data_IF_676121016897
#
_entry.id   IF_676121016897
#
_cell.length_a   1.000
_cell.length_b   1.000
_cell.length_c   1.000
_cell.angle_alpha   90.00
_cell.angle_beta   90.00
_cell.angle_gamma   90.00
#
_symmetry.space_group_name_H-M   'P 1'
#
loop_
_entity.id
_entity.type
_entity.pdbx_description
1 polymer ?
#
# COMPACT_ATOMS: atom_id res chain seq x y z
N UNK A 1 -71.40 18.72 -56.46
CA UNK A 1 -70.07 19.81 -55.89
C UNK A 1 -70.08 18.39 -54.69
N UNK A 2 -68.67 17.70 -54.96
CA UNK A 2 -68.71 16.15 -53.91
C UNK A 2 -67.72 16.75 -53.58
N UNK A 3 -67.93 16.88 -51.48
CA UNK A 3 -67.03 17.38 -50.61
C UNK A 3 -66.47 16.09 -50.26
N UNK A 4 -65.00 15.80 -50.25
CA UNK A 4 -63.78 14.84 -49.81
C UNK A 4 -63.81 14.94 -48.43
N UNK A 5 -63.88 13.88 -47.50
CA UNK A 5 -63.59 13.75 -46.26
C UNK A 5 -62.35 13.14 -46.19
N UNK A 6 -61.38 13.39 -45.51
CA UNK A 6 -59.86 13.22 -45.09
C UNK A 6 -60.08 13.12 -43.76
N UNK A 7 -60.11 11.24 -43.82
CA UNK A 7 -59.84 10.54 -42.00
C UNK A 7 -58.60 10.47 -41.81
N UNK A 8 -57.97 11.18 -41.02
CA UNK A 8 -56.22 11.42 -40.39
C UNK A 8 -56.54 9.60 -39.17
N UNK A 9 -55.80 9.02 -39.79
CA UNK A 9 -55.58 7.81 -38.75
C UNK A 9 -54.12 7.89 -37.54
N UNK A 10 -54.77 8.20 -36.59
CA UNK A 10 -53.60 8.26 -35.77
C UNK A 10 -53.02 6.65 -35.27
N UNK A 11 -51.52 6.68 -35.57
CA UNK A 11 -51.07 5.33 -35.46
C UNK A 11 -50.16 5.70 -34.31
N UNK A 12 -50.96 4.93 -33.24
CA UNK A 12 -50.24 4.67 -31.74
C UNK A 12 -48.85 3.70 -31.83
N UNK A 13 -47.95 3.68 -32.40
CA UNK A 13 -46.80 2.94 -31.75
C UNK A 13 -46.72 2.72 -30.05
N UNK A 14 -47.19 1.78 -29.81
CA UNK A 14 -46.54 0.74 -28.38
C UNK A 14 -45.25 0.79 -28.65
N UNK A 15 -44.07 1.62 -28.04
CA UNK A 15 -43.01 1.12 -27.23
C UNK A 15 -43.24 0.36 -26.12
N UNK A 16 -43.05 -1.04 -26.67
CA UNK A 16 -41.96 -1.86 -25.72
C UNK A 16 -40.76 -1.90 -25.31
N UNK A 17 -40.84 -1.24 -24.15
CA UNK A 17 -39.23 -1.37 -23.52
C UNK A 17 -38.93 -2.52 -22.83
N UNK A 18 -38.51 -3.50 -23.58
CA UNK A 18 -37.61 -4.53 -23.53
C UNK A 18 -36.61 -4.42 -22.76
N UNK A 19 -36.40 -4.92 -21.55
CA UNK A 19 -35.14 -4.75 -20.71
C UNK A 19 -33.89 -5.20 -21.48
N UNK A 20 -32.59 -4.56 -21.95
CA UNK A 20 -31.23 -4.68 -22.14
C UNK A 20 -31.00 -5.67 -21.16
N UNK A 21 -31.02 -6.46 -21.25
CA UNK A 21 -30.28 -8.23 -20.68
C UNK A 21 -29.28 -8.41 -21.46
N UNK A 22 -28.12 -7.50 -21.56
CA UNK A 22 -26.79 -7.75 -22.25
C UNK A 22 -25.76 -6.65 -21.21
N UNK A 23 -25.48 -6.87 -20.43
CA UNK A 23 -24.34 -6.31 -19.50
C UNK A 23 -23.97 -7.55 -18.88
N UNK A 24 -23.13 -8.14 -19.82
CA UNK A 24 -22.43 -8.93 -19.09
C UNK A 24 -21.55 -9.84 -20.53
N UNK A 25 -20.70 -9.13 -21.23
CA UNK A 25 -19.56 -10.33 -22.14
C UNK A 25 -18.98 -8.76 -22.78
N UNK A 26 -18.30 -8.43 -22.46
CA UNK A 26 -16.92 -7.57 -22.80
C UNK A 26 -15.63 -8.35 -22.47
N UNK A 27 -15.44 -9.68 -23.41
CA UNK A 27 -14.54 -10.48 -23.61
C UNK A 27 -13.44 -9.60 -22.97
N UNK A 28 -12.72 -9.53 -21.57
CA UNK A 28 -11.22 -8.86 -21.22
C UNK A 28 -10.73 -10.06 -22.04
N UNK A 29 -10.08 -8.74 -23.06
CA UNK A 29 -9.01 -9.02 -23.93
C UNK A 29 -7.80 -10.10 -22.61
N UNK A 30 -7.46 -10.75 -22.82
CA UNK A 30 -6.58 -11.51 -22.15
C UNK A 30 -4.84 -10.93 -22.35
N UNK A 31 -4.72 -9.82 -21.57
CA UNK A 31 -3.95 -8.70 -21.60
C UNK A 31 -2.50 -10.15 -21.61
N UNK A 32 -1.47 -9.76 -23.05
CA UNK A 32 -0.38 -10.32 -22.48
C UNK A 32 0.77 -9.56 -21.54
N UNK A 33 0.97 -10.76 -20.77
CA UNK A 33 2.35 -10.24 -19.45
C UNK A 33 2.99 -9.58 -19.56
N UNK A 34 4.06 -10.05 -20.92
CA UNK A 34 4.82 -9.30 -21.31
C UNK A 34 4.66 -7.49 -21.70
N UNK A 35 3.34 -7.54 -22.26
CA UNK A 35 3.11 -6.44 -22.75
C UNK A 35 2.77 -5.25 -21.82
N UNK A 36 2.18 -5.97 -20.67
CA UNK A 36 1.38 -5.17 -19.26
C UNK A 36 2.00 -4.19 -19.11
N UNK A 37 3.29 -4.35 -18.68
CA UNK A 37 4.16 -3.51 -17.36
C UNK A 37 4.51 -2.05 -18.31
N UNK A 38 5.46 -2.70 -19.54
CA UNK A 38 6.40 -1.84 -20.47
C UNK A 38 7.06 -1.68 -19.51
N UNK A 39 8.64 -0.36 -19.82
CA UNK A 39 9.37 -0.10 -19.15
C UNK A 39 9.17 0.37 -17.53
N UNK A 40 10.44 0.14 -16.67
CA UNK A 40 10.35 0.28 -15.19
C UNK A 40 10.21 1.77 -14.82
N UNK A 41 9.59 2.15 -14.14
CA UNK A 41 9.45 3.83 -14.35
C UNK A 41 10.31 4.24 -13.19
N UNK A 42 10.68 3.67 -12.52
CA UNK A 42 11.03 3.64 -11.14
C UNK A 42 12.77 4.65 -11.21
N UNK A 43 13.24 4.89 -12.15
CA UNK A 43 14.68 5.50 -12.60
C UNK A 43 14.03 6.79 -12.88
N UNK A 44 13.20 7.20 -13.49
CA UNK A 44 12.41 8.39 -13.60
C UNK A 44 11.78 8.92 -12.33
N UNK A 45 10.88 8.28 -11.60
CA UNK A 45 10.28 8.74 -10.30
C UNK A 45 11.14 8.42 -9.36
N UNK A 46 12.54 7.61 -9.13
CA UNK A 46 13.16 7.96 -8.40
C UNK A 46 13.87 9.28 -8.15
N UNK A 47 14.25 9.40 -9.38
CA UNK A 47 15.08 10.98 -9.49
C UNK A 47 13.97 12.16 -9.24
N UNK A 48 12.65 12.34 -9.54
CA UNK A 48 11.39 13.30 -9.11
C UNK A 48 11.30 13.09 -7.44
N UNK A 49 11.26 11.69 -6.67
CA UNK A 49 10.97 11.97 -5.56
C UNK A 49 12.32 12.24 -5.27
N UNK A 50 13.54 12.54 -5.29
CA UNK A 50 14.78 13.25 -4.55
C UNK A 50 14.76 14.40 -4.87
N UNK A 51 14.51 15.05 -5.93
CA UNK A 51 14.65 16.41 -6.50
C UNK A 51 13.47 17.37 -6.11
N UNK A 52 12.57 16.73 -6.13
CA UNK A 52 10.90 17.91 -5.99
C UNK A 52 10.39 17.31 -4.54
N UNK A 53 10.57 16.31 -3.98
CA UNK A 53 9.62 15.99 -2.45
C UNK A 53 10.88 15.92 -1.56
N UNK A 54 12.30 15.67 -1.30
CA UNK A 54 12.74 15.74 -0.64
C UNK A 54 13.71 16.72 -0.25
N UNK A 55 13.63 17.83 -1.09
CA UNK A 55 14.46 19.50 -0.15
C UNK A 55 13.19 19.56 0.78
N UNK A 56 11.42 19.77 0.37
CA UNK A 56 10.59 20.02 1.50
C UNK A 56 10.64 19.01 2.76
N UNK A 57 10.35 17.56 2.77
CA UNK A 57 10.99 16.91 3.42
C UNK A 57 12.27 17.12 4.28
N UNK A 58 13.59 17.39 3.66
CA UNK A 58 14.37 18.19 4.96
C UNK A 58 13.92 18.93 5.52
N UNK A 59 13.27 20.32 4.86
CA UNK A 59 12.50 21.74 5.66
C UNK A 59 11.67 21.08 6.66
N UNK A 60 10.37 20.35 6.42
CA UNK A 60 10.20 19.97 7.02
C UNK A 60 10.01 19.21 8.53
N UNK A 61 11.20 18.20 8.07
CA UNK A 61 12.19 17.78 9.49
C UNK A 61 13.01 18.73 10.42
N UNK A 62 13.23 19.95 9.56
CA UNK A 62 14.05 20.64 10.17
C UNK A 62 15.56 20.64 10.56
N UNK A 63 15.97 19.49 9.58
CA UNK A 63 17.25 19.09 9.79
C UNK A 63 18.24 19.81 8.66
N UNK A 64 19.63 20.45 8.88
CA UNK A 64 20.73 20.71 7.92
C UNK A 64 20.76 19.71 6.74
N UNK A 65 21.42 18.64 6.86
CA UNK A 65 21.64 17.04 6.40
C UNK A 65 21.02 16.20 6.40
N UNK A 66 21.19 15.37 5.89
CA UNK A 66 20.46 13.77 5.50
C UNK A 66 21.61 12.86 5.21
N UNK A 67 22.55 12.01 6.37
CA UNK A 67 23.54 11.52 6.22
C UNK A 67 23.25 9.96 5.62
N UNK A 68 22.80 9.19 4.96
CA UNK A 68 22.59 7.44 4.45
C UNK A 68 23.81 6.64 4.27
N UNK A 69 24.22 5.96 5.17
CA UNK A 69 25.44 4.70 4.84
C UNK A 69 24.55 3.55 4.02
N UNK A 70 25.23 3.10 2.60
CA UNK A 70 24.68 2.31 2.24
C UNK A 70 25.51 1.33 2.06
N UNK A 71 25.73 0.10 1.88
CA UNK A 71 26.54 -1.11 1.70
C UNK A 71 26.07 -2.11 1.54
N UNK A 72 26.99 -3.33 0.66
CA UNK A 72 26.67 -4.91 0.10
C UNK A 72 25.95 -5.32 1.28
N UNK A 73 25.06 -6.09 1.19
CA UNK A 73 24.25 -7.23 1.80
C UNK A 73 23.92 -6.12 2.99
N UNK A 74 22.70 -6.66 3.45
CA UNK A 74 22.41 -6.08 4.44
C UNK A 74 21.99 -4.56 4.39
N UNK A 75 21.88 -4.05 3.82
CA UNK A 75 21.55 -2.24 3.26
C UNK A 75 21.08 -1.83 4.04
N UNK A 76 21.13 -0.34 4.30
CA UNK A 76 19.86 0.55 4.46
C UNK A 76 18.51 0.18 3.76
N UNK A 77 17.39 0.09 4.49
CA UNK A 77 16.03 0.28 4.07
C UNK A 77 15.81 0.74 2.98
N UNK A 78 16.22 1.79 3.07
CA UNK A 78 16.13 3.04 2.11
C UNK A 78 16.93 2.95 0.47
N UNK A 79 17.94 1.98 0.91
CA UNK A 79 19.21 1.96 -0.15
C UNK A 79 17.97 2.32 -1.61
N UNK A 80 17.38 1.46 -2.00
CA UNK A 80 16.54 1.46 -3.33
C UNK A 80 16.41 2.96 -3.66
N UNK A 81 15.70 3.85 -2.93
CA UNK A 81 15.15 5.34 -3.11
C UNK A 81 16.41 6.06 -3.21
N UNK A 82 17.69 5.88 -2.74
CA UNK A 82 18.81 6.66 -2.98
C UNK A 82 20.01 6.63 -3.80
N UNK A 83 19.65 5.68 -4.77
CA UNK A 83 20.66 4.09 -5.20
C UNK A 83 21.45 3.34 -4.67
N UNK A 84 21.43 3.27 -3.34
CA UNK A 84 22.18 2.43 -2.26
C UNK A 84 22.45 1.31 -2.71
N UNK A 85 21.81 0.57 -3.50
CA UNK A 85 21.77 -0.79 -3.86
C UNK A 85 23.00 -1.27 -4.93
N UNK A 86 23.67 -0.21 -5.42
CA UNK A 86 24.41 -0.25 -5.73
C UNK A 86 25.92 0.21 -5.12
N UNK A 87 25.70 -0.25 -4.06
CA UNK A 87 27.25 0.25 -2.97
C UNK A 87 27.50 -1.19 -2.47
N UNK A 88 28.49 -1.68 -3.06
CA UNK A 88 29.59 -3.27 -3.16
C UNK A 88 30.15 -2.69 -1.60
N UNK A 89 31.01 -1.72 -1.35
CA UNK A 89 31.59 -1.37 -0.33
C UNK A 89 30.60 -0.07 0.81
N UNK A 90 31.13 0.62 1.92
CA UNK A 90 30.18 1.49 2.28
C UNK A 90 30.65 2.98 1.41
N UNK A 91 29.48 2.99 0.97
CA UNK A 91 28.82 4.74 0.40
C UNK A 91 27.99 5.31 1.09
N UNK A 92 29.08 6.82 1.10
CA UNK A 92 27.53 7.83 2.12
C UNK A 92 26.79 9.02 1.51
N UNK A 93 25.76 8.64 1.24
CA UNK A 93 24.98 10.14 0.50
C UNK A 93 24.57 10.99 1.18
N UNK A 94 24.63 11.87 0.80
CA UNK A 94 24.26 13.35 1.35
C UNK A 94 23.42 14.09 0.93
N UNK A 95 22.61 14.77 1.97
CA UNK A 95 21.07 15.65 1.31
C UNK A 95 21.10 16.66 2.14
N UNK A 96 21.22 17.67 2.04
CA UNK A 96 21.30 19.13 1.87
C UNK A 96 20.70 20.27 1.18
N UNK A 97 20.35 21.21 1.55
CA UNK A 97 19.87 22.15 0.85
C UNK A 97 21.18 23.87 1.66
N UNK A 98 21.35 24.44 1.12
CA UNK A 98 21.80 25.61 1.17
C UNK A 98 21.63 27.25 0.32
N UNK A 99 22.54 28.22 -0.03
CA UNK A 99 22.18 29.73 -0.24
C UNK A 99 21.53 29.32 -1.89
N UNK A 100 22.53 28.15 -2.91
CA UNK A 100 22.54 27.97 -3.88
C UNK A 100 21.11 27.04 -4.99
N UNK A 101 20.64 26.33 -3.01
CA UNK A 101 19.56 25.37 -3.44
C UNK A 101 19.60 23.94 -2.69
N UNK A 102 19.58 22.84 -3.61
CA UNK A 102 18.92 21.33 -3.27
C UNK A 102 20.67 20.60 -4.01
N UNK A 103 21.03 20.00 -2.76
CA UNK A 103 22.33 19.27 -3.17
C UNK A 103 21.85 17.66 -2.75
N UNK A 104 22.75 16.74 -4.00
CA UNK A 104 22.54 15.48 -3.29
C UNK A 104 24.31 15.21 -4.13
N UNK A 105 24.92 14.56 -3.22
CA UNK A 105 26.57 13.98 -3.27
C UNK A 105 26.73 12.69 -2.36
N UNK A 106 27.29 12.12 -3.28
CA UNK A 106 27.75 10.96 -2.60
C UNK A 106 29.12 10.75 -2.72
N UNK A 107 29.81 10.05 -1.26
CA UNK A 107 31.09 9.36 -1.85
C UNK A 107 30.98 7.91 -1.71
N UNK A 108 31.81 7.87 -3.13
CA UNK A 108 31.52 6.03 -3.23
C UNK A 108 33.04 5.82 -3.13
N UNK A 109 33.34 4.19 -3.11
CA UNK A 109 34.80 3.83 -3.30
C UNK A 109 34.94 3.81 -5.09
N UNK A 110 35.54 3.71 -5.41
CA UNK A 110 36.09 4.10 -7.03
C UNK A 110 35.69 3.36 -8.18
N UNK A 111 35.39 2.01 -7.26
CA UNK A 111 35.23 0.88 -8.29
C UNK A 111 33.71 0.68 -8.31
N UNK A 112 32.98 1.76 -7.84
CA UNK A 112 31.24 1.91 -7.64
C UNK A 112 30.67 3.18 -8.04
N UNK A 113 31.82 3.94 -8.10
CA UNK A 113 31.34 5.12 -8.13
C UNK A 113 30.67 5.16 -9.64
N UNK A 114 31.09 4.78 -10.60
CA UNK A 114 30.29 4.83 -12.07
C UNK A 114 28.97 4.18 -11.92
N UNK A 115 28.87 3.16 -11.42
CA UNK A 115 27.34 2.82 -11.15
C UNK A 115 26.46 4.00 -10.69
N UNK A 116 27.28 4.32 -9.55
CA UNK A 116 26.20 5.61 -9.14
C UNK A 116 25.68 6.81 -9.99
N UNK A 117 27.05 7.08 -10.49
CA UNK A 117 27.00 8.33 -11.51
C UNK A 117 26.34 8.01 -12.72
N UNK A 118 25.68 6.96 -13.59
CA UNK A 118 25.17 6.50 -14.50
C UNK A 118 24.14 6.54 -13.93
N UNK A 119 23.18 6.52 -12.85
CA UNK A 119 22.01 6.83 -12.04
C UNK A 119 21.57 8.12 -12.73
N UNK A 120 21.97 8.79 -12.52
CA UNK A 120 21.63 10.17 -13.22
C UNK A 120 20.58 10.84 -12.05
N UNK A 121 20.71 10.08 -10.56
CA UNK A 121 19.87 10.90 -9.30
C UNK A 121 20.60 11.94 -8.64
N UNK A 122 22.01 11.72 -8.89
CA UNK A 122 22.87 12.78 -7.93
C UNK A 122 23.42 13.95 -8.42
N UNK A 123 23.23 14.90 -8.14
CA UNK A 123 24.27 16.14 -8.31
C UNK A 123 25.58 16.15 -8.79
N UNK A 124 26.01 15.23 -7.78
CA UNK A 124 27.27 14.75 -7.72
C UNK A 124 28.07 13.35 -7.27
N UNK A 125 28.73 12.57 -7.96
CA UNK A 125 29.25 11.20 -7.50
C UNK A 125 31.10 11.41 -6.83
N UNK A 126 31.47 11.61 -6.05
CA UNK A 126 33.17 11.63 -5.57
C UNK A 126 33.54 10.45 -5.43
N UNK A 127 34.62 10.15 -5.98
CA UNK A 127 35.18 9.02 -5.86
C UNK A 127 36.54 8.82 -4.84
N UNK A 128 36.24 7.79 -4.11
CA UNK A 128 37.08 8.03 -3.10
C UNK A 128 38.16 6.50 -3.69
N UNK A 129 39.51 7.18 -3.17
CA UNK A 129 40.27 6.36 -3.48
C UNK A 129 40.35 5.24 -2.48
N UNK A 130 41.04 4.02 -3.34
CA UNK A 130 41.39 2.78 -2.52
C UNK A 130 42.04 3.17 -1.03
N UNK A 131 41.51 1.93 0.01
CA UNK A 131 42.52 2.92 1.37
C UNK A 131 42.21 3.80 2.22
N UNK A 132 40.65 4.76 1.37
CA UNK A 132 40.28 5.68 2.12
C UNK A 132 38.68 5.15 2.41
N UNK A 133 38.09 6.17 3.53
CA UNK A 133 37.12 5.90 3.85
C UNK A 133 36.07 6.32 3.31
N UNK A 134 34.77 6.44 2.90
CA UNK A 134 33.64 7.10 2.41
C UNK A 134 33.02 8.20 3.27
N UNK A 135 33.36 7.23 4.67
CA UNK A 135 32.44 8.02 5.74
C UNK A 135 33.10 8.94 6.09
N UNK A 136 34.72 8.79 6.04
CA UNK A 136 35.12 9.64 6.85
C UNK A 136 35.36 11.43 6.08
N UNK A 137 35.06 11.05 4.47
CA UNK A 137 35.08 11.89 3.75
C UNK A 137 34.13 13.15 3.57
N UNK A 138 32.74 11.78 3.94
CA UNK A 138 31.61 12.50 4.81
C UNK A 138 31.27 13.52 5.71
N UNK A 139 32.15 12.71 6.45
CA UNK A 139 32.11 13.53 8.07
C UNK A 139 33.06 14.60 7.58
N UNK A 140 34.52 14.94 6.80
CA UNK A 140 34.72 15.97 6.82
C UNK A 140 34.13 17.30 6.00
N UNK A 141 33.41 16.53 5.03
CA UNK A 141 31.95 17.66 4.36
C UNK A 141 31.33 18.03 5.39
N UNK A 142 30.87 17.42 5.80
CA UNK A 142 30.00 17.62 7.01
C UNK A 142 30.40 18.98 8.11
N UNK A 143 31.93 18.63 8.50
CA UNK A 143 32.44 19.55 9.24
C UNK A 143 32.63 20.86 9.02
N UNK A 144 32.64 20.97 7.69
CA UNK A 144 33.49 22.25 6.32
C UNK A 144 32.09 22.51 6.00
N UNK A 145 31.03 22.21 6.21
CA UNK A 145 29.34 23.30 6.16
C UNK A 145 29.13 23.35 7.57
N UNK A 146 29.57 23.32 8.57
CA UNK A 146 29.37 23.59 9.80
C UNK A 146 27.68 23.50 10.13
N UNK A 147 27.14 22.70 9.44
CA UNK A 147 25.93 21.75 9.96
C UNK A 147 25.76 21.86 11.53
N UNK A 148 24.29 21.71 11.73
CA UNK A 148 24.25 22.06 13.11
C UNK A 148 23.11 20.53 13.53
N UNK A 149 22.17 20.05 12.70
CA UNK A 149 21.67 19.06 12.81
C UNK A 149 21.69 18.33 11.80
N UNK A 150 21.97 17.04 12.00
CA UNK A 150 22.54 15.40 11.35
C UNK A 150 21.67 14.69 11.17
N UNK A 151 21.03 14.52 10.05
CA UNK A 151 19.49 13.33 10.39
C UNK A 151 20.62 11.94 9.78
N UNK A 152 20.97 11.12 10.60
CA UNK A 152 20.91 9.75 10.35
C UNK A 152 19.84 8.27 10.67
N UNK A 153 19.97 7.06 9.42
CA UNK A 153 18.58 6.82 9.55
C UNK A 153 19.27 5.56 10.98
N UNK A 154 18.49 6.51 12.17
CA UNK A 154 18.51 5.48 13.77
C UNK A 154 17.02 5.81 13.89
N UNK A 155 15.98 4.79 14.11
CA UNK A 155 14.57 4.82 14.80
C UNK A 155 14.20 4.10 15.89
N UNK A 156 13.46 3.84 16.68
CA UNK A 156 12.55 2.78 17.71
C UNK A 156 11.34 3.24 17.29
N UNK A 157 10.79 2.98 16.20
CA UNK A 157 9.24 3.30 16.03
C UNK A 157 9.16 3.34 14.22
N UNK A 158 10.09 3.49 13.26
CA UNK A 158 10.15 3.46 11.82
C UNK A 158 11.26 2.72 11.38
N UNK A 159 10.67 1.53 10.54
CA UNK A 159 11.97 0.70 10.38
C UNK A 159 12.51 0.88 9.24
N UNK A 160 11.70 2.31 8.04
CA UNK A 160 12.60 2.41 7.10
C UNK A 160 13.22 3.51 7.15
N UNK A 161 13.72 4.23 8.76
CA UNK A 161 14.30 4.88 9.34
C UNK A 161 15.56 4.40 10.26
N UNK A 162 15.44 3.44 10.41
CA UNK A 162 16.69 2.57 11.44
C UNK A 162 17.46 1.59 10.40
N UNK A 163 18.20 1.88 9.40
CA UNK A 163 18.84 1.34 8.88
C UNK A 163 20.63 1.30 8.95
N UNK A 164 20.98 2.39 10.05
CA UNK A 164 22.55 2.64 10.06
C UNK A 164 22.69 0.93 11.36
N UNK A 165 23.59 0.02 10.77
CA UNK A 165 23.82 -0.48 11.99
C UNK A 165 24.68 0.25 13.10
N UNK A 166 24.76 -0.70 14.24
CA UNK A 166 25.69 -0.23 15.70
C UNK A 166 27.52 -0.18 15.41
N UNK A 167 27.91 -1.09 14.58
CA UNK A 167 29.31 0.01 14.25
C UNK A 167 29.65 0.33 13.36
N UNK A 168 28.70 0.82 11.94
CA UNK A 168 29.05 2.38 11.41
C UNK A 168 28.27 3.53 12.65
N UNK A 169 27.24 3.56 12.89
CA UNK A 169 26.77 4.81 14.18
C UNK A 169 28.36 4.66 15.00
N UNK A 170 29.26 3.60 15.71
CA UNK A 170 30.05 3.72 16.07
C UNK A 170 31.53 4.67 15.64
N UNK A 171 31.43 4.00 14.71
CA UNK A 171 32.31 4.95 13.75
C UNK A 171 31.86 5.95 13.11
N UNK A 172 31.09 6.83 12.80
CA UNK A 172 30.51 7.91 12.57
C UNK A 172 30.90 9.03 13.81
N UNK A 173 30.37 8.33 15.06
CA UNK A 173 30.88 8.81 15.99
C UNK A 173 31.61 9.31 16.97
N UNK A 174 32.78 8.17 16.66
CA UNK A 174 34.00 8.49 16.63
C UNK A 174 34.62 9.42 15.48
N UNK A 175 34.60 9.14 14.26
CA UNK A 175 34.85 10.00 13.42
C UNK A 175 34.56 12.20 13.09
N UNK A 176 32.53 11.75 14.37
CA UNK A 176 32.49 13.18 14.13
C UNK A 176 32.85 13.54 15.45
N UNK A 177 33.62 12.96 16.29
CA UNK A 177 34.49 13.42 17.84
C UNK A 177 33.38 14.80 18.85
N UNK A 178 33.48 15.72 19.01
CA UNK A 178 32.73 16.47 19.75
C UNK A 178 31.49 16.99 18.98
N UNK A 179 31.22 16.92 17.52
CA UNK A 179 30.05 17.15 17.00
C UNK A 179 28.71 15.91 16.66
N UNK A 180 29.40 15.19 17.57
CA UNK A 180 28.15 13.66 17.52
C UNK A 180 27.20 14.25 18.04
N UNK A 181 27.16 14.85 19.01
CA UNK A 181 25.70 15.72 19.88
C UNK A 181 25.07 16.42 18.76
N UNK A 182 25.14 16.48 17.50
CA UNK A 182 24.40 17.34 16.24
C UNK A 182 23.72 16.13 15.66
N UNK A 183 24.16 14.56 15.59
CA UNK A 183 23.56 13.62 15.40
C UNK A 183 22.06 13.25 15.53
N UNK A 184 21.07 13.12 14.87
CA UNK A 184 19.76 13.13 15.36
C UNK A 184 18.77 12.33 14.59
N UNK A 185 18.01 11.64 15.01
CA UNK A 185 17.16 10.14 14.37
C UNK A 185 16.75 10.95 12.63
N UNK A 186 16.26 10.88 11.81
CA UNK A 186 15.75 10.81 10.30
C UNK A 186 14.20 10.27 10.59
N UNK A 187 13.56 10.04 11.62
CA UNK A 187 12.31 9.24 11.57
C UNK A 187 11.37 10.81 10.83
N UNK A 188 11.29 11.80 11.08
CA UNK A 188 10.40 12.95 10.79
C UNK A 188 10.59 13.46 9.44
N UNK A 189 11.89 13.14 8.56
CA UNK A 189 12.43 13.43 7.39
C UNK A 189 11.87 12.04 6.22
N UNK A 190 12.04 10.87 7.22
CA UNK A 190 11.63 9.45 6.29
C UNK A 190 10.16 9.73 6.10
N UNK A 191 9.47 9.72 7.41
CA UNK A 191 7.99 10.16 7.50
C UNK A 191 7.19 11.36 5.86
N UNK A 192 7.91 12.51 6.31
CA UNK A 192 7.55 13.48 5.27
C UNK A 192 8.01 13.32 4.04
N UNK A 193 9.17 12.62 3.71
CA UNK A 193 9.47 11.98 2.20
C UNK A 193 8.87 10.73 1.82
N UNK A 194 9.01 9.88 2.53
CA UNK A 194 7.75 8.37 2.09
C UNK A 194 6.28 8.20 1.85
N UNK A 195 5.81 9.15 2.96
CA UNK A 195 4.61 8.83 2.83
C UNK A 195 3.12 9.99 1.80
N UNK A 196 4.36 10.85 1.22
CA UNK A 196 3.87 11.07 -0.01
C UNK A 196 3.91 10.30 -1.18
N UNK A 197 2.98 9.99 -2.11
CA UNK A 197 3.18 9.30 -3.34
C UNK A 197 3.08 10.66 -4.29
N UNK A 198 3.44 10.29 -5.57
CA UNK A 198 3.71 11.14 -6.88
C UNK A 198 2.52 10.48 -7.49
N UNK A 199 1.53 11.70 -8.41
CA UNK A 199 0.37 10.85 -9.31
C UNK A 199 0.88 9.70 -10.03
N UNK A 200 2.36 9.90 -10.73
CA UNK A 200 2.88 8.45 -11.29
C UNK A 200 2.33 7.26 -10.35
N UNK A 201 2.91 7.38 -9.18
CA UNK A 201 2.90 6.20 -8.39
C UNK A 201 1.47 6.05 -8.54
N UNK A 202 0.97 7.06 -7.82
CA UNK A 202 -0.38 6.36 -7.70
C UNK A 202 -1.41 5.76 -8.77
N UNK A 203 -0.80 5.92 -9.55
CA UNK A 203 -1.33 5.42 -11.21
C UNK A 203 -0.70 3.76 -11.23
N UNK A 204 0.63 3.66 -10.52
CA UNK A 204 1.46 2.19 -10.63
C UNK A 204 0.14 1.36 -9.29
N UNK A 205 0.36 2.23 -8.35
CA UNK A 205 -0.62 1.44 -6.91
C UNK A 205 -1.90 1.17 -7.77
N UNK A 206 -2.82 2.25 -8.28
CA UNK A 206 -4.14 1.55 -8.56
C UNK A 206 -4.23 0.17 -9.84
N UNK A 207 -2.89 0.77 -10.47
CA UNK A 207 -2.55 -1.10 -11.60
C UNK A 207 -2.48 -2.31 -10.58
N UNK A 208 -1.59 -1.78 -9.58
CA UNK A 208 -1.54 -3.19 -8.75
C UNK A 208 -2.60 -3.65 -8.00
N UNK A 209 -3.74 -2.56 -7.62
CA UNK A 209 -5.14 -3.03 -7.18
C UNK A 209 -5.90 -3.71 -7.65
N UNK A 210 -5.95 -3.34 -8.84
CA UNK A 210 -6.77 -3.69 -10.10
C UNK A 210 -6.45 -5.03 -10.32
N UNK A 211 -5.02 -5.44 -10.41
CA UNK A 211 -4.36 -6.95 -10.78
C UNK A 211 -5.10 -7.76 -9.50
N UNK A 212 -4.62 -7.24 -8.43
CA UNK A 212 -4.96 -7.91 -6.68
C UNK A 212 -6.27 -8.32 -7.36
N UNK A 213 -7.67 -7.37 -7.19
CA UNK A 213 -8.55 -7.53 -7.53
C UNK A 213 -9.33 -8.84 -8.64
N UNK A 214 -8.83 -8.49 -9.81
CA UNK A 214 -9.18 -9.36 -10.16
C UNK A 214 -8.35 -10.89 -10.45
N UNK A 215 -7.51 -11.13 -9.93
CA UNK A 215 -7.09 -12.11 -9.53
C UNK A 215 -7.75 -13.15 -8.30
N UNK A 216 -8.35 -12.45 -7.60
CA UNK A 216 -8.98 -12.65 -6.69
C UNK A 216 -10.34 -12.88 -6.93
N UNK A 217 -10.99 -12.39 -7.77
CA UNK A 217 -12.51 -12.85 -8.78
C UNK A 217 -12.32 -13.64 -9.61
N UNK A 218 -11.14 -13.95 -10.17
CA UNK A 218 -10.72 -15.34 -11.02
C UNK A 218 -10.53 -16.81 -9.86
N UNK A 219 -10.00 -16.44 -8.56
CA UNK A 219 -10.07 -17.26 -8.06
C UNK A 219 -11.26 -17.87 -7.33
N UNK A 220 -12.13 -16.39 -6.78
CA UNK A 220 -13.75 -17.15 -6.36
C UNK A 220 -14.25 -18.28 -7.66
N UNK A 221 -14.17 -17.86 -9.03
CA UNK A 221 -15.03 -18.37 -9.91
C UNK A 221 -14.33 -19.51 -10.17
N UNK A 222 -13.05 -20.24 -9.93
CA UNK A 222 -12.77 -21.28 -9.90
C UNK A 222 -13.26 -22.56 -8.59
N UNK A 223 -13.62 -22.00 -7.64
CA UNK A 223 -14.02 -22.62 -6.43
C UNK A 223 -15.13 -23.57 -6.87
N UNK A 224 -14.96 -24.90 -6.80
CA UNK A 224 -16.08 -25.79 -6.49
C UNK A 224 -16.33 -26.49 -4.99
N UNK A 225 -16.75 -25.94 -4.65
CA UNK A 225 -18.16 -25.90 -3.25
C UNK A 225 -17.78 -27.52 -2.46
N UNK A 226 -17.35 -28.10 -1.40
CA UNK A 226 -17.09 -28.95 -1.37
C UNK A 226 -15.81 -30.07 -1.74
N UNK A 227 -15.10 -29.33 -2.61
CA UNK A 227 -13.97 -29.78 -3.56
C UNK A 227 -12.61 -29.42 -3.24
N UNK A 228 -12.56 -27.89 -3.43
CA UNK A 228 -11.70 -26.82 -3.87
C UNK A 228 -10.97 -26.44 -2.16
N UNK A 229 -9.91 -26.78 -1.74
CA UNK A 229 -9.34 -26.11 -0.28
C UNK A 229 -8.63 -24.86 -0.86
N UNK A 230 -8.61 -23.73 1.01
CA UNK A 230 -7.86 -22.70 0.74
C UNK A 230 -6.43 -22.47 0.26
N UNK A 231 -6.07 -23.77 0.01
CA UNK A 231 -4.84 -24.04 0.06
C UNK A 231 -4.97 -23.87 -1.83
N UNK A 232 -5.21 -24.64 -1.94
CA UNK A 232 -5.62 -24.47 -3.70
C UNK A 232 -6.48 -23.04 -4.62
N UNK A 233 -6.97 -22.00 -3.74
CA UNK A 233 -6.86 -20.57 -3.80
C UNK A 233 -5.63 -19.65 -3.99
N UNK A 234 -4.79 -20.19 -2.94
CA UNK A 234 -3.73 -19.57 -2.87
C UNK A 234 -2.45 -20.30 -3.97
N UNK A 235 -2.82 -21.49 -3.73
CA UNK A 235 -1.79 -22.25 -4.99
C UNK A 235 -2.17 -20.97 -6.99
N UNK A 236 -3.96 -21.12 -6.68
CA UNK A 236 -3.79 -20.09 -8.22
C UNK A 236 -3.71 -19.15 -8.07
N UNK A 237 -4.21 -18.14 -7.05
CA UNK A 237 -3.37 -17.04 -6.89
C UNK A 237 -1.65 -16.66 -6.95
N UNK A 238 -0.66 -17.39 -6.79
CA UNK A 238 0.56 -17.80 -6.88
C UNK A 238 1.03 -18.24 -8.47
N UNK A 239 -0.38 -18.87 -9.31
CA UNK A 239 0.44 -19.13 -10.32
C UNK A 239 0.02 -17.82 -11.25
N UNK A 240 -1.06 -17.46 -11.03
CA UNK A 240 -1.63 -15.87 -11.37
C UNK A 240 -0.38 -14.53 -11.25
N UNK A 241 -0.06 -14.26 -9.88
CA UNK A 241 1.05 -13.59 -9.69
C UNK A 241 2.43 -14.31 -11.20
N UNK A 242 2.56 -15.58 -11.00
CA UNK A 242 3.83 -16.08 -11.77
C UNK A 242 3.54 -15.92 -13.58
N UNK A 243 2.56 -16.03 -13.55
CA UNK A 243 1.98 -15.69 -15.05
C UNK A 243 2.02 -13.94 -15.41
N UNK A 244 2.20 -13.08 -14.56
CA UNK A 244 1.90 -11.53 -14.91
C UNK A 244 4.01 -11.24 -14.62
N UNK A 245 4.14 -12.13 -13.98
CA UNK A 245 5.54 -11.76 -13.84
C UNK A 245 5.60 -10.50 -12.77
N UNK A 246 4.69 -10.69 -11.65
CA UNK A 246 4.80 -9.87 -10.39
C UNK A 246 5.32 -10.89 -9.20
N UNK A 247 5.81 -10.14 -8.00
CA UNK A 247 5.82 -10.65 -6.78
C UNK A 247 5.05 -10.52 -5.69
N UNK A 248 5.25 -11.60 -4.39
CA UNK A 248 4.65 -11.09 -3.24
C UNK A 248 5.02 -9.74 -2.97
N UNK A 249 3.83 -8.60 -2.14
CA UNK A 249 4.22 -7.72 -1.32
C UNK A 249 4.09 -8.00 -0.07
N UNK A 250 3.77 -8.83 0.40
CA UNK A 250 4.95 -8.79 2.14
C UNK A 250 5.59 -10.78 1.64
N UNK A 251 5.80 -11.18 2.84
CA UNK A 251 5.92 -12.75 3.37
C UNK A 251 5.65 -13.82 2.30
N UNK A 252 6.01 -14.17 1.35
CA UNK A 252 5.15 -15.14 0.73
C UNK A 252 4.60 -16.54 1.03
N UNK A 253 4.67 -16.81 2.35
CA UNK A 253 4.22 -17.96 3.18
C UNK A 253 2.83 -17.47 3.67
N UNK A 254 2.74 -15.70 3.66
CA UNK A 254 1.35 -15.53 4.53
C UNK A 254 1.25 -14.43 2.97
N UNK A 255 1.56 -14.78 2.15
CA UNK A 255 0.84 -13.90 0.91
C UNK A 255 0.30 -15.15 -0.21
N UNK A 256 -0.81 -15.29 -0.96
CA UNK A 256 -2.10 -14.79 -0.39
C UNK A 256 -2.44 -14.77 1.08
N UNK A 257 -3.21 -14.51 2.20
CA UNK A 257 -3.95 -15.25 3.33
C UNK A 257 -5.35 -15.57 2.39
N UNK A 258 -5.68 -16.92 2.77
CA UNK A 258 -7.24 -17.50 2.43
C UNK A 258 -7.70 -17.87 3.05
N UNK A 259 -8.80 -17.55 3.83
CA UNK A 259 -9.92 -18.24 4.98
C UNK A 259 -11.10 -18.39 4.94
N UNK A 260 -11.49 -19.74 4.65
CA UNK A 260 -12.75 -19.79 4.90
C UNK A 260 -13.57 -20.46 6.17
N UNK A 261 -14.31 -20.28 6.14
CA UNK A 261 -15.30 -20.32 7.38
C UNK A 261 -15.21 -19.43 8.83
N UNK A 262 -14.26 -20.10 9.67
CA UNK A 262 -13.71 -19.55 11.20
C UNK A 262 -13.24 -18.70 10.93
N UNK A 263 -12.74 -17.37 11.59
CA UNK A 263 -11.26 -16.58 11.46
C UNK A 263 -10.40 -17.35 11.96
N UNK A 264 -8.87 -17.10 11.41
CA UNK A 264 -7.69 -17.74 11.68
C UNK A 264 -6.55 -16.59 11.53
N UNK A 265 -7.14 -15.17 11.86
CA UNK A 265 -6.23 -14.14 11.42
C UNK A 265 -5.68 -14.19 10.04
N UNK A 266 -4.28 -13.47 10.39
CA UNK A 266 -3.36 -13.30 8.83
C UNK A 266 -2.42 -14.74 8.95
N UNK A 267 -2.92 -15.57 8.60
CA UNK A 267 -2.10 -16.94 8.27
C UNK A 267 -2.17 -17.46 7.03
N UNK A 268 -1.36 -18.10 6.98
CA UNK A 268 -1.48 -19.27 5.76
C UNK A 268 -2.33 -19.89 5.32
N UNK A 269 -2.84 -20.32 3.90
CA UNK A 269 -3.84 -20.50 3.50
C UNK A 269 -3.71 -22.48 3.88
N UNK A 270 -4.59 -23.07 4.19
CA UNK A 270 -4.83 -24.45 4.79
C UNK A 270 -5.41 -25.15 3.92
N UNK A 271 -5.47 -26.75 4.24
CA UNK A 271 -6.30 -27.63 3.67
C UNK A 271 -7.52 -27.92 3.49
N UNK A 272 -7.98 -26.73 4.35
CA UNK A 272 -9.55 -26.49 4.93
C UNK A 272 -10.74 -26.69 3.55
N UNK A 273 -11.14 -27.93 3.28
CA UNK A 273 -12.30 -27.99 2.25
C UNK A 273 -13.30 -26.74 2.32
N UNK A 274 -12.90 -25.92 1.13
CA UNK A 274 -14.46 -24.83 1.42
C UNK A 274 -15.60 -25.71 0.80
N UNK A 275 -16.92 -25.25 1.90
CA UNK A 275 -18.01 -26.12 2.38
C UNK A 275 -19.37 -24.45 1.92
N UNK A 276 -20.12 -25.34 1.09
CA UNK A 276 -21.31 -24.50 1.29
C UNK A 276 -22.20 -23.74 2.44
N UNK A 277 -22.21 -22.74 2.45
CA UNK A 277 -22.57 -22.13 4.11
C UNK A 277 -20.86 -21.31 4.34
N UNK A 278 -19.88 -21.26 3.80
CA UNK A 278 -18.86 -20.86 4.39
C UNK A 278 -18.85 -19.09 3.54
N UNK A 279 -18.26 -18.48 4.40
CA UNK A 279 -17.60 -17.21 4.50
C UNK A 279 -16.08 -16.97 3.98
N UNK A 280 -15.60 -16.44 2.92
CA UNK A 280 -13.96 -16.89 1.98
C UNK A 280 -13.83 -15.42 2.52
N UNK A 281 -12.64 -14.78 3.17
CA UNK A 281 -12.02 -14.00 3.00
C UNK A 281 -10.19 -13.91 2.05
N UNK A 282 -10.30 -13.53 0.80
CA UNK A 282 -8.92 -13.42 0.47
C UNK A 282 -7.95 -12.00 0.91
N UNK A 283 -7.13 -12.36 1.40
CA UNK A 283 -5.94 -11.19 2.01
C UNK A 283 -4.79 -11.15 1.01
N UNK A 284 -4.59 -10.37 0.08
CA UNK A 284 -3.55 -10.07 -1.20
C UNK A 284 -3.26 -9.07 -1.99
N UNK A 285 -2.13 -9.09 -2.02
CA UNK A 285 -1.04 -8.05 -2.57
C UNK A 285 0.02 -8.85 -3.73
N UNK A 286 0.01 -7.77 -4.43
CA UNK A 286 1.18 -7.91 -5.50
C UNK A 286 1.93 -6.76 -5.47
N UNK A 287 3.41 -6.98 -5.78
CA UNK A 287 4.62 -6.21 -6.03
C UNK A 287 4.99 -5.82 -7.16
N UNK A 288 4.69 -4.75 -8.04
CA UNK A 288 5.17 -4.11 -9.33
C UNK A 288 6.49 -3.40 -9.31
N UNK A 289 7.00 -3.91 -10.45
CA UNK A 289 8.67 -3.60 -10.85
C UNK A 289 9.57 -3.60 -9.42
N UNK A 290 9.19 -4.73 -8.34
CA UNK A 290 9.75 -4.65 -7.19
C UNK A 290 9.50 -3.56 -6.31
N UNK A 291 8.42 -3.06 -6.43
CA UNK A 291 8.88 -1.05 -5.36
C UNK A 291 7.46 -1.26 -4.76
N UNK A 292 6.08 -0.96 -5.99
CA UNK A 292 4.82 -0.58 -5.36
C UNK A 292 4.49 -1.92 -5.08
N UNK A 293 3.49 -1.68 -3.77
CA UNK A 293 2.78 -3.05 -3.52
C UNK A 293 1.38 -2.22 -3.64
N UNK A 294 0.50 -3.46 -3.68
CA UNK A 294 -1.44 -3.56 -3.44
C UNK A 294 -1.24 -4.42 -1.83
N UNK A 295 -2.80 -4.01 -1.49
CA UNK A 295 -3.20 -4.73 0.24
C UNK A 295 -4.41 -4.86 -0.12
N UNK A 296 -5.08 -5.39 -0.39
CA UNK A 296 -6.99 -5.98 -0.68
C UNK A 296 -7.73 -6.96 -0.44
N UNK A 297 -8.43 -7.05 0.56
CA UNK A 297 -9.19 -8.31 0.68
C UNK A 297 -10.50 -8.04 0.08
N UNK A 298 -10.62 -9.56 -0.44
CA UNK A 298 -12.00 -9.44 -1.30
C UNK A 298 -12.57 -10.51 -0.41
N UNK A 299 -14.02 -10.62 -0.56
CA UNK A 299 -14.97 -11.28 0.53
C UNK A 299 -15.94 -12.17 -0.69
N UNK A 300 -16.11 -13.30 -0.20
CA UNK A 300 -17.15 -14.45 -1.00
C UNK A 300 -18.37 -15.25 0.11
N UNK A 301 -19.50 -15.29 -0.48
CA UNK A 301 -20.03 -16.55 0.24
C UNK A 301 -20.56 -17.57 -0.56
N UNK A 302 -20.42 -18.99 -0.27
CA UNK A 302 -20.44 -20.02 -0.45
C UNK A 302 -22.09 -20.45 -0.53
N UNK A 303 -22.67 -20.33 -1.71
CA UNK A 303 -24.15 -20.50 -1.66
C UNK A 303 -24.66 -22.39 -1.44
N UNK A 304 -25.29 -22.68 -0.59
CA UNK A 304 -25.80 -24.02 0.07
C UNK A 304 -26.86 -24.56 -1.38
N UNK A 305 -27.27 -25.32 -1.15
CA UNK A 305 -28.00 -25.92 -2.13
C UNK A 305 -29.58 -25.02 -2.24
N UNK A 306 -29.72 -24.82 -2.90
CA UNK A 306 -30.95 -23.69 -3.81
C UNK A 306 -31.34 -22.81 -3.36
N UNK A 307 -30.09 -22.18 -3.05
CA UNK A 307 -29.74 -20.78 -2.56
C UNK A 307 -29.06 -20.44 -3.93
N UNK A 308 -30.10 -18.55 -3.65
CA UNK A 308 -29.93 -17.61 -4.84
C UNK A 308 -29.03 -16.42 -4.42
N UNK A 309 -28.96 -16.25 -3.46
CA UNK A 309 -28.29 -15.32 -2.73
C UNK A 309 -27.41 -15.57 -1.19
N UNK A 310 -27.09 -14.46 -0.55
CA UNK A 310 -26.38 -15.12 0.83
C UNK A 310 -27.62 -14.87 1.42
N UNK A 311 -27.66 -15.64 2.91
CA UNK A 311 -28.81 -15.93 3.97
C UNK A 311 -29.06 -13.96 4.34
N UNK A 312 -29.92 -13.66 4.95
CA UNK A 312 -30.47 -11.93 4.99
C UNK A 312 -29.00 -11.63 6.60
N UNK A 313 -28.84 -12.45 7.22
CA UNK A 313 -28.13 -12.04 8.79
C UNK A 313 -26.20 -11.90 7.43
N UNK A 314 -26.04 -12.94 7.00
CA UNK A 314 -24.41 -12.81 6.01
C UNK A 314 -24.60 -11.69 5.06
N UNK A 315 -25.99 -10.95 4.65
CA UNK A 315 -26.00 -9.94 3.92
C UNK A 315 -25.90 -8.65 4.46
N UNK A 316 -26.48 -8.51 5.89
CA UNK A 316 -26.34 -7.74 6.87
C UNK A 316 -25.02 -7.10 7.44
N UNK A 317 -24.21 -8.44 7.59
CA UNK A 317 -22.95 -8.08 8.63
C UNK A 317 -22.02 -7.75 7.17
N UNK A 318 -22.54 -7.98 5.71
CA UNK A 318 -21.50 -7.77 4.36
C UNK A 318 -21.78 -6.31 4.41
N UNK A 319 -23.23 -5.53 4.12
CA UNK A 319 -23.50 -4.08 4.42
C UNK A 319 -22.84 -3.54 5.47
N UNK A 320 -23.03 -4.04 6.73
CA UNK A 320 -22.01 -3.10 8.40
C UNK A 320 -20.64 -3.30 7.91
N UNK A 321 -20.12 -4.08 7.32
CA UNK A 321 -18.78 -3.55 6.67
C UNK A 321 -18.45 -2.86 5.89
N UNK A 322 -19.62 -2.75 4.68
CA UNK A 322 -19.04 -2.01 3.68
C UNK A 322 -19.32 -0.48 4.48
N UNK A 323 -20.39 -0.43 4.78
CA UNK A 323 -20.80 0.93 5.51
C UNK A 323 -19.37 1.79 6.40
N UNK A 324 -18.71 1.00 7.20
CA UNK A 324 -17.69 1.00 7.47
C UNK A 324 -16.85 1.48 7.00
N UNK A 325 -16.08 1.10 5.72
CA UNK A 325 -15.30 1.24 4.84
C UNK A 325 -15.69 2.88 4.50
N UNK A 326 -16.41 2.37 3.97
CA UNK A 326 -17.44 4.48 3.36
C UNK A 326 -17.27 5.10 4.05
N UNK A 327 -17.85 4.93 5.75
CA UNK A 327 -17.14 5.83 6.67
C UNK A 327 -15.62 6.13 6.92
N UNK A 328 -15.04 5.25 7.58
CA UNK A 328 -13.59 5.52 7.40
C UNK A 328 -13.13 6.66 5.90
N UNK A 329 -13.54 6.44 4.69
CA UNK A 329 -13.13 7.16 3.41
C UNK A 329 -13.83 8.39 3.24
N UNK A 330 -14.78 8.55 3.66
CA UNK A 330 -15.66 9.70 4.22
C UNK A 330 -15.31 10.72 5.46
N UNK A 331 -14.09 10.29 6.43
CA UNK A 331 -13.10 10.90 7.14
C UNK A 331 -11.85 11.10 6.87
N UNK A 332 -11.20 10.47 5.53
CA UNK A 332 -10.19 10.42 5.35
C UNK A 332 -9.80 12.28 4.57
N UNK A 333 -9.20 13.25 4.89
CA UNK A 333 -8.94 14.02 4.50
C UNK A 333 -7.82 14.87 4.71
N UNK A 334 -6.75 15.65 4.00
CA UNK A 334 -6.04 16.37 4.68
C UNK A 334 -6.25 17.21 5.97
N UNK A 335 -5.03 17.03 7.35
CA UNK A 335 -5.32 17.59 8.79
C UNK A 335 -6.42 17.15 9.17
N UNK A 336 -6.61 15.89 9.17
CA UNK A 336 -7.55 14.85 9.78
C UNK A 336 -6.06 13.92 10.40
N UNK A 337 -6.38 13.57 11.66
CA UNK A 337 -5.49 12.56 12.73
C UNK A 337 -6.55 11.27 11.93
N UNK A 338 -5.32 9.87 11.92
CA UNK A 338 -5.93 8.68 11.67
C UNK A 338 -6.54 8.00 13.03
N UNK A 339 -6.62 8.46 14.01
CA UNK A 339 -7.35 8.01 14.88
C UNK A 339 -8.82 8.17 14.60
N UNK A 340 -9.19 9.94 14.27
CA UNK A 340 -10.43 10.36 13.96
C UNK A 340 -11.18 9.42 12.83
N UNK A 341 -10.23 8.59 11.75
CA UNK A 341 -10.72 7.85 10.87
C UNK A 341 -10.96 6.84 11.50
N UNK A 342 -10.35 5.94 12.07
CA UNK A 342 -10.67 4.83 12.49
C UNK A 342 -11.92 5.19 13.96
N UNK A 343 -11.97 6.43 14.22
CA UNK A 343 -13.53 6.19 15.20
C UNK A 343 -14.14 6.49 14.28
N UNK A 344 -14.25 7.03 12.55
CA UNK A 344 -15.54 7.33 12.13
C UNK A 344 -16.13 5.68 11.93
N UNK A 345 -15.13 5.12 11.47
CA UNK A 345 -15.83 3.48 11.03
C UNK A 345 -16.51 2.75 12.52
N UNK A 346 -15.54 2.47 13.99
CA UNK A 346 -15.99 2.05 14.88
C UNK A 346 -17.22 2.50 15.43
N UNK A 347 -17.30 3.73 15.46
CA UNK A 347 -18.77 3.97 15.68
C UNK A 347 -20.32 3.62 14.98
N UNK A 348 -19.70 3.45 13.96
CA UNK A 348 -20.71 2.10 12.88
C UNK A 348 -20.93 0.70 13.22
N UNK A 349 -19.41 0.27 13.58
CA UNK A 349 -19.49 -1.07 13.78
C UNK A 349 -20.25 -0.89 15.17
N UNK A 350 -20.03 -0.31 16.19
CA UNK A 350 -20.48 -0.42 17.58
C UNK A 350 -21.86 -0.16 17.54
N UNK A 351 -22.59 0.91 16.72
CA UNK A 351 -24.25 1.06 16.75
C UNK A 351 -24.69 -0.68 15.51
N UNK A 352 -23.78 -1.20 15.01
CA UNK A 352 -24.62 -2.44 14.36
C UNK A 352 -24.52 -3.69 15.08
N UNK A 353 -23.99 -3.43 16.51
CA UNK A 353 -23.58 -4.74 17.59
C UNK A 353 -22.22 -5.56 17.18
N UNK A 354 -21.41 -4.80 16.42
CA UNK A 354 -20.29 -6.02 16.10
C UNK A 354 -19.68 -6.35 17.14
N UNK A 355 -19.18 -7.41 17.32
CA UNK A 355 -17.97 -7.67 18.12
C UNK A 355 -16.30 -7.21 18.10
N UNK A 356 -16.17 -6.58 19.26
CA UNK A 356 -15.32 -5.96 19.09
C UNK A 356 -13.94 -6.62 18.34
N UNK A 357 -13.01 -5.93 17.66
CA UNK A 357 -12.14 -5.86 15.95
C UNK A 357 -10.94 -5.60 16.90
N UNK A 358 -9.81 -6.15 17.09
CA UNK A 358 -8.99 -5.75 17.88
C UNK A 358 -7.51 -4.75 16.91
N UNK A 359 -7.35 -4.86 15.46
CA UNK A 359 -6.66 -4.59 14.66
C UNK A 359 -6.87 -2.76 14.57
N UNK A 360 -5.89 -2.31 13.81
CA UNK A 360 -6.63 -1.20 13.27
C UNK A 360 -7.37 -0.59 11.75
N UNK A 361 -8.22 -0.18 11.60
CA UNK A 361 -8.94 0.43 10.16
C UNK A 361 -8.76 0.16 9.33
N UNK A 362 -6.90 0.83 9.72
CA UNK A 362 -5.99 0.56 8.25
C UNK A 362 -4.31 1.27 8.27
N UNK A 363 -3.69 1.05 7.51
CA UNK A 363 -2.50 1.66 7.52
C UNK A 363 -1.97 2.24 6.27
N UNK A 364 -1.01 2.88 5.95
CA UNK A 364 -0.05 3.58 4.79
C UNK A 364 0.11 1.83 4.57
N UNK A 365 0.16 2.63 2.34
CA UNK A 365 0.65 1.24 1.70
C UNK A 365 1.40 1.97 0.49
N UNK A 366 2.35 0.98 -0.21
CA UNK A 366 2.96 1.90 -0.94
C UNK A 366 4.43 1.10 -1.31
N UNK A 367 5.09 1.39 -0.33
CA UNK A 367 6.63 0.57 -0.75
C UNK A 367 6.50 -1.15 -0.26
N UNK A 368 5.97 -0.83 1.05
CA UNK A 368 5.33 -2.39 1.60
C UNK A 368 4.37 -2.53 2.15
N UNK A 369 3.21 -3.28 2.69
CA UNK A 369 2.08 -3.42 2.93
C UNK A 369 1.91 -2.23 3.99
N UNK A 370 3.01 -2.48 5.31
CA UNK A 370 2.89 -1.53 6.44
C UNK A 370 3.81 -0.17 5.79
N UNK A 371 3.29 0.86 5.09
CA UNK A 371 4.55 1.87 4.98
C UNK A 371 4.60 2.68 5.74
N UNK A 372 5.39 3.60 5.55
CA UNK A 372 5.34 4.90 6.39
C UNK A 372 4.10 5.91 6.32
N UNK A 373 3.49 6.36 7.54
CA UNK A 373 2.71 7.34 7.15
C UNK A 373 1.69 7.22 8.77
N UNK A 374 0.38 7.86 8.74
CA UNK A 374 -0.57 7.85 9.83
C UNK A 374 -1.15 6.45 9.56
N UNK A 375 -1.08 5.67 11.17
CA UNK A 375 -2.19 4.30 11.23
C UNK A 375 -3.40 5.07 11.33
N UNK A 376 -4.22 4.12 11.24
CA UNK A 376 -5.79 4.45 10.79
C UNK A 376 -6.09 3.44 12.18
N UNK A 377 -5.77 4.13 13.14
CA UNK A 377 -6.44 2.82 14.57
C UNK A 377 -6.04 4.12 15.87
N UNK A 378 -6.31 3.22 16.85
CA UNK A 378 -6.32 3.52 18.13
C UNK A 378 -7.50 4.13 18.82
N UNK A 379 -8.66 4.51 18.16
CA UNK A 379 -9.68 5.29 18.46
C UNK A 379 -10.53 4.59 19.63
N UNK A 380 -10.21 3.35 20.14
CA UNK A 380 -10.93 2.37 21.24
C UNK A 380 -9.65 1.84 22.46
N UNK A 381 -8.29 2.95 22.20
CA UNK A 381 -7.72 2.82 22.83
C UNK A 381 -7.47 3.91 24.16
N UNK A 382 -6.58 3.01 25.37
CA UNK A 382 -7.07 4.12 26.62
C UNK A 382 -6.03 4.93 26.46
N UNK A 383 -5.04 4.79 25.68
CA UNK A 383 -3.94 5.88 25.08
C UNK A 383 -3.46 5.88 23.69
N UNK A 384 -3.73 6.80 23.41
CA UNK A 384 -3.33 7.04 21.36
C UNK A 384 -2.02 6.78 21.41
N UNK A 385 -2.13 6.27 20.21
CA UNK A 385 -1.18 5.36 19.67
C UNK A 385 -0.30 6.40 18.91
N UNK A 386 1.23 7.47 18.72
CA UNK A 386 1.82 8.25 18.20
C UNK A 386 1.72 8.54 16.59
N UNK A 387 1.54 7.07 16.06
CA UNK A 387 1.29 7.25 14.78
C UNK A 387 -0.11 7.70 14.19
N UNK A 388 -0.88 7.47 15.55
CA UNK A 388 -2.21 8.11 14.84
C UNK A 388 -2.27 9.08 15.41
N UNK A 389 -1.79 9.75 16.10
CA UNK A 389 -2.07 10.97 16.06
C UNK A 389 -1.53 12.30 14.96
N UNK A 390 -0.73 11.77 13.97
CA UNK A 390 -0.51 12.14 12.60
C UNK A 390 -1.49 12.58 11.97
N UNK A 391 -1.24 13.34 11.20
CA UNK A 391 -2.50 14.09 10.30
C UNK A 391 -2.22 13.75 9.10
N UNK A 392 -3.19 13.43 8.13
CA UNK A 392 -3.25 13.06 6.94
C UNK A 392 -2.77 13.80 6.00
N UNK A 393 -1.89 13.73 5.01
CA UNK A 393 -1.73 14.60 3.73
C UNK A 393 -2.29 14.20 2.71
N UNK A 394 -2.30 15.54 1.53
CA UNK A 394 -2.92 14.61 0.18
C UNK A 394 -1.59 13.92 -0.63
N UNK A 395 -1.58 13.26 -1.66
CA UNK A 395 -0.82 11.81 -1.73
C UNK A 395 -0.60 11.00 -1.06
N UNK A 396 -1.18 11.06 0.15
CA UNK A 396 -1.11 9.56 1.52
C UNK A 396 -2.07 8.69 0.23
N UNK A 397 -1.65 7.21 0.30
CA UNK A 397 -2.12 6.03 0.17
C UNK A 397 -2.25 5.27 1.72
N UNK A 398 -3.55 4.91 1.31
CA UNK A 398 -4.15 3.90 2.32
C UNK A 398 -4.79 2.52 2.25
N UNK A 399 -4.12 1.62 2.52
CA UNK A 399 -4.78 0.48 2.50
C UNK A 399 -5.86 0.12 3.97
N UNK A 400 -7.23 0.78 3.53
CA UNK A 400 -8.35 0.10 5.16
C UNK A 400 -9.60 -0.80 4.74
N UNK A 401 -10.17 -1.00 6.03
CA UNK A 401 -11.21 -1.77 6.55
C UNK A 401 -12.56 -1.58 6.66
N UNK A 402 -13.33 -1.87 6.39
CA UNK A 402 -14.79 -1.55 6.81
C UNK A 402 -15.07 -3.54 8.04
N UNK A 403 -15.40 -3.25 9.00
CA UNK A 403 -15.45 -4.11 9.93
C UNK A 403 -16.95 -4.64 10.01
N UNK A 404 -17.28 -5.83 10.22
CA UNK A 404 -18.44 -6.48 11.41
C UNK A 404 -18.08 -8.03 11.23
N UNK A 405 -17.94 -7.97 12.66
CA UNK A 405 -17.62 -9.34 13.54
C UNK A 405 -18.83 -9.99 14.56
N UNK A 406 -19.00 -11.19 14.22
CA UNK A 406 -20.14 -11.64 14.94
C UNK A 406 -19.77 -13.34 15.61
N UNK A 407 -20.39 -13.88 16.55
CA UNK A 407 -19.87 -15.16 16.57
C UNK A 407 -21.37 -16.16 15.65
N UNK A 408 -20.33 -17.00 15.06
CA UNK A 408 -21.01 -18.10 14.76
C UNK A 408 -22.22 -19.18 15.79
N UNK A 409 -22.66 -20.32 15.11
CA UNK A 409 -23.35 -21.04 15.98
C UNK A 409 -22.83 -21.93 16.40
N UNK A 410 -21.34 -22.06 16.15
CA UNK A 410 -20.74 -23.23 17.04
C UNK A 410 -19.50 -22.26 18.31
N UNK A 411 -20.10 -20.94 18.17
CA UNK A 411 -19.37 -20.12 19.23
C UNK A 411 -18.02 -19.77 19.07
N UNK A 412 -17.36 -19.79 17.77
CA UNK A 412 -16.44 -19.25 17.18
C UNK A 412 -16.49 -17.74 16.41
N UNK A 413 -15.73 -17.08 16.03
CA UNK A 413 -16.08 -15.95 15.28
C UNK A 413 -15.76 -15.61 13.90
N UNK A 414 -17.02 -14.85 13.33
CA UNK A 414 -16.10 -14.62 11.74
C UNK A 414 -16.12 -13.38 11.87
N UNK A 415 -15.59 -12.07 11.02
CA UNK A 415 -15.08 -11.01 10.40
C UNK A 415 -15.23 -11.02 8.88
N UNK A 416 -15.72 -9.84 8.62
CA UNK A 416 -16.44 -8.64 7.32
C UNK A 416 -15.25 -8.27 7.32
N UNK A 417 -14.08 -7.79 6.73
CA UNK A 417 -13.33 -7.09 6.59
C UNK A 417 -12.71 -6.55 5.47
N UNK A 418 -13.69 -6.07 4.73
CA UNK A 418 -13.55 -5.32 3.52
C UNK A 418 -12.58 -4.37 2.90
N UNK A 419 -11.61 -4.62 2.56
CA UNK A 419 -10.23 -3.58 2.54
C UNK A 419 -10.53 -3.57 0.93
N UNK A 420 -10.09 -2.28 0.93
CA UNK A 420 -10.08 -1.34 0.02
C UNK A 420 -8.51 -0.41 0.12
N UNK A 421 -7.77 0.16 -1.01
CA UNK A 421 -6.88 1.05 -1.05
C UNK A 421 -7.36 2.41 -1.46
N UNK A 422 -7.54 3.70 -1.27
CA UNK A 422 -7.65 5.06 -1.51
C UNK A 422 -6.38 5.92 -1.25
N UNK A 423 -6.52 6.76 -2.52
CA UNK A 423 -5.19 7.98 -1.99
C UNK A 423 -6.27 9.15 -1.29
N UNK A 424 -5.70 10.25 -0.76
CA UNK A 424 -5.73 11.57 0.18
C UNK A 424 -5.64 12.22 -0.96
N UNK A 425 -6.59 13.34 -1.17
CA UNK A 425 -6.69 14.00 -2.33
C UNK A 425 -6.96 15.87 -1.57
N UNK A 426 -6.91 16.85 -2.25
CA UNK A 426 -6.99 18.07 -1.86
C UNK A 426 -7.95 18.27 -1.14
N UNK A 427 -9.32 18.06 -1.06
CA UNK A 427 -10.39 18.18 -0.38
C UNK A 427 -11.22 16.71 0.53
N UNK A 428 -10.46 15.63 0.24
CA UNK A 428 -11.00 14.64 0.52
C UNK A 428 -10.21 13.32 0.46
N UNK A 429 -10.75 11.98 0.07
CA UNK A 429 -10.11 10.70 -0.83
C UNK A 429 -10.85 10.20 -1.74
N UNK A 430 -10.39 9.48 -2.66
CA UNK A 430 -10.90 8.34 -3.44
C UNK A 430 -10.44 7.37 -3.54
N UNK A 431 -11.15 6.14 -3.54
CA UNK A 431 -10.47 4.92 -4.02
C UNK A 431 -10.00 4.73 -5.16
N UNK A 432 -8.79 4.05 -5.02
CA UNK A 432 -7.79 3.67 -6.09
C UNK A 432 -8.50 2.98 -7.64
N UNK A 433 -9.46 1.52 -6.95
CA UNK A 433 -10.03 1.41 -7.83
C UNK A 433 -11.57 0.93 -7.37
N UNK A 434 -12.62 0.50 -8.33
CA UNK A 434 -13.87 0.50 -7.97
C UNK A 434 -14.13 -0.93 -6.84
N UNK A 435 -15.08 0.05 -5.62
CA UNK A 435 -14.62 -1.24 -4.10
C UNK A 435 -15.93 -2.06 -4.14
N UNK A 436 -15.53 -3.57 -3.81
CA UNK A 436 -16.71 -4.34 -3.97
C UNK A 436 -17.96 -3.84 -2.72
N UNK A 437 -18.83 -4.00 -3.98
CA UNK A 437 -20.10 -3.35 -3.93
C UNK A 437 -21.19 -4.45 -3.27
N UNK A 438 -20.93 -5.22 -3.82
CA UNK A 438 -21.81 -7.10 -3.01
C UNK A 438 -20.31 -7.76 -3.07
N UNK A 439 -21.37 -8.70 -1.68
CA UNK A 439 -20.50 -10.14 -1.54
C UNK A 439 -21.05 -10.69 -2.65
N UNK A 440 -19.61 -11.74 -3.31
CA UNK A 440 -19.44 -12.68 -4.74
C UNK A 440 -20.20 -14.02 -3.64
N UNK A 441 -20.49 -14.27 -4.84
CA UNK A 441 -21.20 -15.61 -4.70
C UNK A 441 -20.85 -16.62 -5.26
N UNK A 442 -20.27 -17.85 -4.94
CA UNK A 442 -19.27 -18.89 -5.33
C UNK A 442 -20.74 -20.19 -5.12
N UNK A 443 -20.86 -20.55 -5.99
CA UNK A 443 -21.30 -22.13 -6.14
C UNK A 443 -22.91 -21.43 -6.56
N UNK A 444 -22.98 -20.17 -7.72
CA UNK A 444 -24.12 -20.18 -8.86
C UNK A 444 -24.05 -20.41 -10.18
N UNK A 445 -24.77 -21.37 -10.16
CA UNK A 445 -24.73 -22.18 -11.99
C UNK A 445 -25.20 -21.44 -12.53
#
# INVERSE_FOLDING_TARGET
MQKKLLLFGILVAFWTCQPNTDINSAKQEKIDPATYWGENPWPEIRKKRITQLLPTALKNAGVDVWLVLCRENYNDPIATHVGGENASGTAAFLFYSDESGFHSLVFSPDGEATALDDLDIHEKVERVPRGESAVSKAVDFIKSKRFQKIAINTSSSNAMADGITHSQYQELARLMGGDAKKLVPSDDLVYEWLSIKLPEEVEILTKAAQLASDFQHEAYAMIEPGKTTDADVAKFLKAKMAEYGVTDAWHPDQNPNVNSGPDRGHSHATDKVIMPGDVIQTDFGVKLYGIWVSDIQRFAYVLKEGETAAPADIQKYWENGKAGSRAALGAMKPGVKGEDVDRAQRDLMDAAGSLYVPWSTGHPVGYVAHDVGPNLGGARLPQPRPAAQKLLKEGMVFAFDGFHCWKQPDGTEKTISVEEMAVVTADGARYLITPQEDLILVGKK
#
